data_IF_422536847863
#
_entry.id   IF_422536847863
#
_cell.length_a   1.000
_cell.length_b   1.000
_cell.length_c   1.000
_cell.angle_alpha   90.00
_cell.angle_beta   90.00
_cell.angle_gamma   90.00
#
_symmetry.space_group_name_H-M   'P 1'
#
loop_
_entity.id
_entity.type
_entity.pdbx_description
1 polymer ?
#
# COMPACT_ATOMS: atom_id res chain seq x y z
N UNK A 1 14.71 19.55 14.20
CA UNK A 1 15.55 18.98 13.67
C UNK A 1 15.82 17.89 14.05
N UNK A 2 15.61 17.13 12.62
CA UNK A 2 16.13 15.66 12.56
C UNK A 2 17.43 15.38 12.78
N UNK A 3 18.63 14.85 13.61
CA UNK A 3 19.54 14.35 13.96
C UNK A 3 19.83 12.62 13.31
N UNK A 4 19.55 12.52 12.18
CA UNK A 4 19.76 11.09 11.62
C UNK A 4 20.80 10.17 12.13
N UNK A 5 20.74 9.37 13.04
CA UNK A 5 21.79 8.51 13.62
C UNK A 5 21.75 7.47 13.23
N UNK A 6 20.59 7.01 13.22
CA UNK A 6 19.86 5.59 13.34
C UNK A 6 19.13 5.24 12.13
N UNK A 7 19.06 5.82 11.17
CA UNK A 7 18.32 6.24 9.80
C UNK A 7 18.95 4.86 8.87
N UNK A 8 18.85 3.65 9.22
CA UNK A 8 18.76 1.93 8.93
C UNK A 8 17.91 2.52 7.85
N UNK A 9 18.20 3.12 6.34
CA UNK A 9 17.04 3.45 5.37
C UNK A 9 17.11 2.48 4.14
N UNK A 10 16.59 1.17 4.90
CA UNK A 10 16.61 -0.07 3.45
C UNK A 10 14.93 -0.22 3.57
N UNK A 11 14.31 0.56 3.01
CA UNK A 11 13.13 0.04 2.44
C UNK A 11 13.26 -0.51 0.90
N UNK A 12 12.95 -1.59 0.49
CA UNK A 12 13.05 -2.44 -0.47
C UNK A 12 11.49 -1.56 -1.23
N UNK A 13 11.74 -0.75 -2.50
CA UNK A 13 10.48 -0.43 -2.97
C UNK A 13 10.07 -1.83 -4.10
N UNK A 14 8.70 -2.36 -3.96
CA UNK A 14 8.06 -2.57 -5.17
C UNK A 14 6.88 -1.96 -5.85
N UNK A 15 7.07 -2.32 -7.27
CA UNK A 15 5.54 -1.89 -7.97
C UNK A 15 4.31 -2.74 -7.86
N UNK A 16 3.07 -2.12 -7.89
CA UNK A 16 2.29 -3.09 -7.44
C UNK A 16 1.61 -2.61 -7.51
N UNK A 17 0.50 -3.22 -8.76
CA UNK A 17 -0.52 -2.90 -9.64
C UNK A 17 -1.89 -3.45 -9.02
N UNK A 18 -2.85 -2.82 -9.25
CA UNK A 18 -4.14 -3.91 -8.98
C UNK A 18 -5.50 -3.04 -9.46
N UNK A 19 -6.70 -3.92 -9.03
CA UNK A 19 -7.67 -2.96 -10.12
C UNK A 19 -8.97 -3.20 -8.39
N UNK A 20 -9.78 -1.52 -8.21
CA UNK A 20 -10.50 -1.10 -7.54
C UNK A 20 -11.98 -1.22 -8.08
N UNK A 21 -12.86 -2.27 -8.41
CA UNK A 21 -13.77 -2.39 -9.40
C UNK A 21 -15.25 -2.05 -8.48
N UNK A 22 -15.28 -1.21 -7.40
CA UNK A 22 -16.19 -0.58 -6.80
C UNK A 22 -17.20 0.19 -6.94
N UNK A 23 -17.12 0.90 -8.22
CA UNK A 23 -17.66 1.22 -8.90
C UNK A 23 -18.30 2.78 -8.53
N UNK A 24 -17.41 3.62 -8.94
CA UNK A 24 -18.22 5.01 -8.83
C UNK A 24 -18.20 5.78 -7.27
N UNK A 25 -18.13 4.94 -6.41
CA UNK A 25 -18.19 5.11 -4.72
C UNK A 25 -17.26 5.26 -3.86
N UNK A 26 -15.89 5.17 -5.13
CA UNK A 26 -15.08 5.02 -3.94
C UNK A 26 -14.34 6.66 -3.97
N UNK A 27 -14.23 7.05 -2.97
CA UNK A 27 -13.79 8.53 -2.94
C UNK A 27 -12.14 8.66 -2.46
N UNK A 28 -11.81 8.11 -1.73
CA UNK A 28 -10.31 7.63 -1.36
C UNK A 28 -9.44 6.56 -1.24
N UNK A 29 -8.78 6.21 -2.27
CA UNK A 29 -7.88 4.60 -2.28
C UNK A 29 -6.82 4.81 -1.81
N UNK A 30 -6.32 4.03 -0.51
CA UNK A 30 -4.97 3.76 -0.15
C UNK A 30 -4.97 1.74 0.06
N UNK A 31 -3.48 1.74 0.11
CA UNK A 31 -2.62 0.63 0.34
C UNK A 31 -1.82 0.66 1.68
N UNK A 32 -2.60 -0.19 2.14
CA UNK A 32 -1.78 -0.38 3.54
C UNK A 32 -0.74 -1.26 4.05
N UNK A 33 0.32 -1.60 4.41
CA UNK A 33 1.45 -1.49 4.19
C UNK A 33 1.82 -2.33 5.76
N UNK A 34 1.74 -3.12 6.15
CA UNK A 34 2.21 -3.65 7.40
C UNK A 34 0.96 -2.59 8.43
N UNK A 35 0.09 -2.38 8.02
CA UNK A 35 -0.90 -1.06 9.20
C UNK A 35 -0.69 0.31 8.44
N UNK A 36 0.86 0.48 7.48
CA UNK A 36 1.30 1.80 7.35
C UNK A 36 0.18 2.03 6.35
N UNK A 37 -0.64 3.55 6.11
CA UNK A 37 -1.44 3.99 4.78
C UNK A 37 -0.34 4.41 3.75
N UNK A 38 -0.96 4.02 2.68
CA UNK A 38 -0.35 4.86 1.53
C UNK A 38 -1.40 5.50 0.82
N UNK A 39 -1.89 6.68 0.73
CA UNK A 39 -2.58 7.02 -0.62
C UNK A 39 -2.28 6.70 -2.14
N UNK A 40 -2.81 6.27 -2.88
CA UNK A 40 -2.72 6.14 -4.43
C UNK A 40 -3.62 6.46 -5.05
N UNK A 41 -3.55 6.68 -6.02
CA UNK A 41 -4.40 7.74 -7.33
C UNK A 41 -4.86 6.22 -8.10
N UNK A 42 -6.28 6.09 -8.47
CA UNK A 42 -6.30 5.09 -9.54
C UNK A 42 -6.79 5.94 -10.98
N UNK A 43 -6.36 5.20 -11.88
CA UNK A 43 -6.93 5.51 -13.46
C UNK A 43 -7.87 4.78 -13.62
N UNK A 44 -9.18 5.26 -13.70
CA UNK A 44 -10.27 4.66 -13.65
C UNK A 44 -10.05 3.45 -12.55
N UNK A 45 -10.29 2.28 -13.24
CA UNK A 45 -10.63 1.11 -12.10
C UNK A 45 -9.22 0.59 -11.55
N UNK A 46 -7.82 0.67 -12.34
CA UNK A 46 -7.05 0.19 -11.99
C UNK A 46 -5.91 0.97 -11.46
N UNK A 47 -4.98 1.03 -10.61
CA UNK A 47 -3.79 1.42 -10.26
C UNK A 47 -2.90 0.96 -10.30
N UNK A 48 -1.46 1.79 -10.08
CA UNK A 48 0.03 1.45 -9.98
C UNK A 48 1.27 2.13 -9.11
N UNK A 49 1.51 1.76 -8.83
CA UNK A 49 2.14 2.75 -7.20
C UNK A 49 3.36 1.81 -7.12
N UNK A 50 4.40 2.26 -6.57
CA UNK A 50 5.58 1.85 -5.84
C UNK A 50 5.31 2.44 -4.37
N UNK A 51 5.47 0.63 -3.41
CA UNK A 51 5.40 0.59 -1.91
C UNK A 51 6.76 0.27 -1.29
N UNK A 52 7.28 1.25 -0.50
CA UNK A 52 8.10 0.38 0.52
C UNK A 52 8.05 -0.34 1.02
N UNK A 53 8.79 -1.45 1.30
CA UNK A 53 8.74 -2.50 1.70
C UNK A 53 9.66 -3.19 2.79
N UNK A 54 9.72 -3.44 4.10
CA UNK A 54 10.64 -4.30 5.06
C UNK A 54 10.68 -5.49 5.03
N UNK A 55 11.79 -6.12 5.65
CA UNK A 55 12.29 -7.39 5.56
C UNK A 55 11.38 -8.17 6.12
N UNK A 56 11.49 -9.38 5.28
CA UNK A 56 10.74 -10.59 5.78
C UNK A 56 9.02 -10.34 5.33
N UNK A 57 8.38 -10.48 6.34
CA UNK A 57 6.80 -10.59 5.60
C UNK A 57 6.51 -8.90 5.31
N UNK A 58 5.57 -8.62 3.82
CA UNK A 58 5.10 -7.47 3.68
C UNK A 58 3.51 -7.76 3.92
N UNK A 59 2.71 -7.51 4.52
CA UNK A 59 1.23 -7.50 4.74
C UNK A 59 0.31 -6.52 4.01
N UNK A 60 0.05 -6.16 2.69
CA UNK A 60 -0.30 -5.43 1.59
C UNK A 60 -2.31 -5.54 1.99
N UNK A 61 -3.08 -4.59 2.07
CA UNK A 61 -4.17 -4.68 1.74
C UNK A 61 -4.82 -3.04 1.21
N UNK A 62 -5.37 -3.21 -0.05
CA UNK A 62 -6.13 -2.06 -0.94
C UNK A 62 -7.49 -1.89 0.51
N UNK A 63 -7.78 -0.85 0.95
CA UNK A 63 -8.74 -0.04 1.00
C UNK A 63 -9.29 1.12 0.57
N UNK A 64 -10.75 0.89 0.13
CA UNK A 64 -11.40 2.03 -0.70
C UNK A 64 -12.62 2.39 0.44
N UNK A 65 -12.18 3.78 0.45
CA UNK A 65 -13.38 4.48 0.97
C UNK A 65 -14.46 5.18 0.04
N UNK A 66 -15.82 4.92 1.02
CA UNK A 66 -16.90 5.32 0.06
C UNK A 66 -17.42 6.96 0.93
N UNK A 67 -18.53 7.02 0.00
CA UNK A 67 -18.52 8.40 0.27
C UNK A 67 -19.58 8.63 1.92
N UNK A 68 -19.86 7.01 2.11
CA UNK A 68 -20.63 7.23 2.96
C UNK A 68 -19.76 7.13 4.55
N UNK A 69 -18.85 6.60 4.32
CA UNK A 69 -17.35 6.75 5.39
C UNK A 69 -17.46 5.70 5.68
N UNK A 70 -17.76 4.50 4.91
CA UNK A 70 -17.72 3.18 4.98
C UNK A 70 -16.29 2.90 4.03
N UNK A 71 -15.36 1.88 4.45
CA UNK A 71 -14.17 1.26 4.27
C UNK A 71 -14.58 -0.14 3.51
N UNK A 72 -14.42 -0.46 2.24
CA UNK A 72 -14.19 -1.67 1.53
C UNK A 72 -12.48 -2.12 1.34
N UNK A 73 -11.87 -2.91 2.03
CA UNK A 73 -11.05 -3.85 2.31
C UNK A 73 -11.12 -4.85 1.29
N UNK A 74 -9.70 -5.57 0.60
CA UNK A 74 -9.50 -6.70 -0.29
C UNK A 74 -9.12 -7.41 1.00
N UNK A 75 -9.17 -8.80 0.34
CA UNK A 75 -7.89 -9.96 0.85
C UNK A 75 -6.48 -9.16 1.05
N UNK A 76 -5.76 -10.04 1.89
CA UNK A 76 -4.68 -9.07 2.24
C UNK A 76 -3.56 -9.90 1.39
N UNK A 77 -2.61 -9.28 0.41
CA UNK A 77 -1.62 -10.22 -0.02
C UNK A 77 -0.51 -10.14 0.63
N UNK A 78 0.31 -11.30 0.80
CA UNK A 78 1.43 -11.21 2.07
C UNK A 78 2.88 -11.48 0.83
N UNK A 79 3.69 -10.39 0.65
CA UNK A 79 5.14 -10.57 0.05
C UNK A 79 6.42 -10.28 1.02
N UNK A 80 6.47 -11.45 0.71
CA UNK A 80 8.21 -12.42 1.50
C UNK A 80 9.13 -11.47 0.88
N UNK A 81 10.13 -10.30 1.04
CA UNK A 81 11.61 -9.90 0.97
C UNK A 81 12.21 -10.36 1.51
N UNK A 82 13.44 -10.87 0.98
CA UNK A 82 14.50 -11.71 2.06
C UNK A 82 15.72 -10.77 1.30
N UNK A 83 16.20 -10.68 2.28
CA UNK A 83 18.01 -10.27 1.93
C UNK A 83 18.48 -11.20 0.94
N UNK A 84 19.18 -10.93 -0.21
CA UNK A 84 20.12 -11.49 -0.71
C UNK A 84 21.37 -10.82 -0.48
N UNK A 85 22.31 -11.91 0.20
CA UNK A 85 23.62 -11.81 0.71
C UNK A 85 24.65 -12.24 -0.17
#
# INVERSE_FOLDING_TARGET
MLDGRDADVWSWERYVTGRCAVGGGCTALDLRVNGASHPITASGDTFATLLPLDEGDNRLVAVCRMADGRELASDPLTLLVRLRH
#
